data_IF_224603482286
#
_entry.id   IF_224603482286
#
_cell.length_a   1.000
_cell.length_b   1.000
_cell.length_c   1.000
_cell.angle_alpha   90.00
_cell.angle_beta   90.00
_cell.angle_gamma   90.00
#
_symmetry.space_group_name_H-M   'P 1'
#
loop_
_entity.id
_entity.type
_entity.pdbx_description
1 polymer ?
#
# COMPACT_ATOMS: atom_id res chain seq x y z
N UNK A 1 22.45 -9.43 24.46
CA UNK A 1 21.30 -8.26 23.86
C UNK A 1 20.84 -9.81 23.09
N UNK A 2 19.74 -9.81 22.55
CA UNK A 2 18.65 -10.35 22.10
C UNK A 2 18.92 -10.55 20.54
N UNK A 3 19.19 -11.30 19.60
CA UNK A 3 18.70 -11.48 18.47
C UNK A 3 17.82 -11.69 17.63
N UNK A 4 17.83 -11.05 16.60
CA UNK A 4 16.41 -10.78 16.00
C UNK A 4 16.60 -10.84 14.29
N UNK A 5 16.32 -12.41 13.90
CA UNK A 5 15.79 -12.52 12.02
C UNK A 5 14.89 -11.57 11.87
N UNK A 6 15.08 -10.29 11.28
CA UNK A 6 14.02 -9.88 10.38
C UNK A 6 14.03 -10.56 8.68
N UNK A 7 12.80 -11.03 8.11
CA UNK A 7 12.97 -11.83 7.06
C UNK A 7 12.28 -10.87 5.80
N UNK A 8 12.64 -9.87 4.83
CA UNK A 8 11.76 -9.35 3.88
C UNK A 8 13.00 -7.84 4.23
N UNK A 9 13.24 -7.16 3.70
CA UNK A 9 13.19 -5.46 3.29
C UNK A 9 12.36 -5.07 2.81
N UNK A 10 11.13 -4.81 2.92
CA UNK A 10 9.96 -4.08 2.63
C UNK A 10 9.79 -3.20 3.56
N UNK A 11 8.67 -1.81 3.46
CA UNK A 11 8.46 -0.78 4.65
C UNK A 11 8.48 -1.80 6.06
N UNK A 12 7.93 -2.77 6.16
CA UNK A 12 7.58 -3.77 7.65
C UNK A 12 8.85 -3.95 8.42
N UNK A 13 9.74 -4.87 6.99
CA UNK A 13 11.13 -5.14 7.75
C UNK A 13 12.27 -4.20 8.22
N UNK A 14 12.04 -3.18 7.05
CA UNK A 14 12.70 -2.21 7.15
C UNK A 14 12.66 -1.11 8.39
N UNK A 15 11.16 -1.26 8.66
CA UNK A 15 10.54 0.11 9.89
C UNK A 15 11.32 -0.71 11.17
N UNK A 16 10.94 -2.03 11.44
CA UNK A 16 11.37 -2.62 12.18
C UNK A 16 12.89 -3.30 12.47
N UNK A 17 13.41 -3.32 11.75
CA UNK A 17 14.99 -2.89 11.70
C UNK A 17 15.86 -1.42 12.70
N UNK A 18 15.13 -0.25 11.54
CA UNK A 18 15.37 0.93 11.53
C UNK A 18 15.09 1.11 13.27
N UNK A 19 13.75 0.83 13.76
CA UNK A 19 13.62 1.18 14.82
C UNK A 19 14.09 0.38 16.42
N UNK A 20 14.33 -0.73 15.94
CA UNK A 20 14.96 -1.77 16.76
C UNK A 20 16.11 -1.90 16.81
N UNK A 21 17.29 -1.26 16.03
CA UNK A 21 18.63 -1.23 15.71
C UNK A 21 19.48 -1.27 16.50
N UNK A 22 18.93 -0.40 17.82
CA UNK A 22 19.96 0.24 19.14
C UNK A 22 19.77 -0.47 20.25
N UNK A 23 18.66 -1.63 20.14
CA UNK A 23 18.53 -2.34 21.36
C UNK A 23 18.67 -3.72 20.75
N UNK A 24 18.80 -4.12 20.29
CA UNK A 24 18.57 -5.66 19.68
C UNK A 24 19.88 -5.90 18.43
N UNK A 25 20.34 -6.94 18.42
CA UNK A 25 21.15 -7.54 17.84
C UNK A 25 20.25 -8.05 16.46
N UNK A 26 20.41 -7.38 15.19
CA UNK A 26 19.43 -7.22 14.56
C UNK A 26 19.85 -8.13 12.88
N UNK A 27 19.97 -8.73 12.21
CA UNK A 27 19.92 -9.26 10.61
C UNK A 27 18.88 -9.05 10.19
N UNK A 28 18.93 -8.34 9.02
CA UNK A 28 17.68 -8.00 8.33
C UNK A 28 18.21 -8.93 6.69
N UNK A 29 17.38 -9.93 6.60
CA UNK A 29 17.45 -10.72 5.25
C UNK A 29 16.26 -10.41 3.87
N UNK A 30 16.92 -10.18 3.18
CA UNK A 30 16.08 -10.20 1.83
C UNK A 30 17.45 -11.16 0.32
N UNK A 31 15.95 -11.54 -0.02
CA UNK A 31 16.48 -11.96 -1.15
C UNK A 31 17.43 -10.77 -2.75
N UNK A 32 16.74 -10.16 -2.56
CA UNK A 32 17.35 -8.82 -3.56
C UNK A 32 18.54 -7.95 -2.79
N UNK A 33 19.67 -7.64 -3.53
CA UNK A 33 20.63 -6.88 -3.00
C UNK A 33 20.56 -5.60 -2.54
N UNK A 34 19.28 -5.02 -2.26
CA UNK A 34 18.68 -3.98 -1.69
C UNK A 34 17.31 -3.30 -1.31
N UNK A 35 16.73 -2.78 -0.11
CA UNK A 35 15.43 -2.84 0.13
C UNK A 35 14.30 -2.67 -1.14
N UNK A 36 13.44 -2.73 -0.92
CA UNK A 36 12.27 -1.72 -1.64
C UNK A 36 11.91 -2.42 -3.13
N UNK A 37 12.13 -3.96 -3.34
CA UNK A 37 12.09 -4.40 -4.46
C UNK A 37 10.72 -4.40 -4.76
N UNK A 38 9.88 -5.02 -3.99
CA UNK A 38 8.39 -5.73 -4.13
C UNK A 38 7.50 -4.47 -4.08
N UNK A 39 6.28 -4.82 -3.09
CA UNK A 39 5.54 -4.03 -3.51
C UNK A 39 5.58 -2.65 -2.66
N UNK A 40 6.56 -2.27 -2.29
CA UNK A 40 7.01 -1.00 -1.28
C UNK A 40 7.55 -0.36 -2.38
N UNK A 41 8.14 -0.79 -3.68
CA UNK A 41 8.36 0.29 -4.30
C UNK A 41 7.21 -0.04 -5.54
N UNK A 42 6.13 -0.40 -5.74
CA UNK A 42 5.27 -0.93 -6.89
C UNK A 42 4.05 -0.69 -6.14
N UNK A 43 3.72 0.55 -5.97
CA UNK A 43 2.34 0.61 -5.67
C UNK A 43 2.20 2.29 -5.60
N UNK A 44 0.52 2.65 -4.79
CA UNK A 44 0.54 4.00 -5.11
C UNK A 44 1.24 5.05 -3.80
N UNK A 45 1.44 4.22 -3.33
CA UNK A 45 2.55 5.45 -2.46
C UNK A 45 1.70 6.22 -1.50
N UNK A 46 0.47 5.78 -0.95
CA UNK A 46 -0.41 7.26 -0.30
C UNK A 46 0.11 6.99 1.27
N UNK A 47 0.10 7.86 1.57
CA UNK A 47 -0.07 8.10 2.86
C UNK A 47 -1.36 8.64 3.42
N UNK A 48 -2.08 7.47 3.78
CA UNK A 48 -3.70 7.81 3.71
C UNK A 48 -4.03 8.40 5.23
N UNK A 49 -5.16 9.42 5.52
CA UNK A 49 -5.98 9.88 6.53
C UNK A 49 -7.07 8.74 6.50
N UNK A 50 -7.59 7.93 5.70
CA UNK A 50 -8.70 7.42 5.40
C UNK A 50 -10.08 7.75 4.93
N UNK A 51 -9.86 8.29 4.12
CA UNK A 51 -11.02 8.94 3.42
C UNK A 51 -11.30 7.88 2.01
N UNK A 52 -10.37 7.16 1.70
CA UNK A 52 -10.79 5.73 0.94
C UNK A 52 -11.64 4.71 1.20
N UNK A 53 -11.20 4.46 3.37
CA UNK A 53 -12.20 3.41 3.97
C UNK A 53 -13.60 3.73 4.35
N UNK A 54 -14.76 4.49 3.46
CA UNK A 54 -16.08 5.00 4.16
C UNK A 54 -16.51 3.42 4.66
N UNK A 55 -16.51 2.51 4.16
CA UNK A 55 -17.51 1.68 5.21
C UNK A 55 -16.61 0.77 6.20
N UNK A 56 -15.21 1.08 6.57
CA UNK A 56 -14.44 0.35 7.06
C UNK A 56 -13.70 1.25 8.39
N UNK A 57 -14.21 1.60 9.69
CA UNK A 57 -14.56 2.39 10.75
C UNK A 57 -12.58 1.75 10.98
N UNK A 58 -12.53 0.87 11.11
CA UNK A 58 -11.15 0.58 11.96
C UNK A 58 -9.67 0.55 11.32
N UNK A 59 -10.28 0.43 9.90
CA UNK A 59 -9.14 1.01 8.93
C UNK A 59 -9.45 2.51 8.98
N UNK A 60 -10.28 3.17 8.84
CA UNK A 60 -9.97 4.94 8.95
C UNK A 60 -9.14 5.01 10.28
N UNK A 61 -9.79 4.81 11.57
CA UNK A 61 -8.91 4.99 12.87
C UNK A 61 -7.36 4.56 12.40
N UNK A 62 -7.16 3.18 11.72
CA UNK A 62 -5.81 2.97 11.52
C UNK A 62 -5.10 4.37 10.78
N UNK A 63 -5.49 4.39 9.98
CA UNK A 63 -5.03 5.77 8.80
C UNK A 63 -4.79 6.56 9.58
N UNK A 64 -5.85 7.44 10.42
CA UNK A 64 -5.98 8.74 11.11
C UNK A 64 -4.95 8.91 12.10
N UNK A 65 -4.75 7.89 13.10
CA UNK A 65 -4.81 7.88 14.42
C UNK A 65 -2.90 7.51 14.02
N UNK A 66 -2.39 6.98 13.26
CA UNK A 66 -1.43 6.60 12.80
C UNK A 66 -0.33 7.89 11.93
N UNK A 67 -1.13 8.86 11.06
CA UNK A 67 -0.69 9.60 10.02
C UNK A 67 0.15 10.42 10.58
N UNK A 68 0.21 11.02 11.97
CA UNK A 68 0.74 12.20 12.57
C UNK A 68 2.03 11.43 12.96
N UNK A 69 1.95 10.37 13.57
CA UNK A 69 3.33 9.51 13.96
C UNK A 69 3.94 9.26 12.38
N UNK A 70 3.55 8.81 11.64
CA UNK A 70 4.09 8.65 10.13
C UNK A 70 5.18 9.76 9.64
N UNK A 71 4.00 11.29 9.82
CA UNK A 71 4.70 12.48 9.29
C UNK A 71 5.99 12.56 10.58
N UNK A 72 6.26 12.72 12.21
CA UNK A 72 6.97 12.75 12.50
C UNK A 72 8.11 11.93 11.97
N UNK A 73 8.22 10.80 11.88
CA UNK A 73 9.11 9.82 11.70
C UNK A 73 9.92 9.53 10.63
N UNK A 74 8.90 9.98 9.15
CA UNK A 74 9.11 9.79 8.02
C UNK A 74 8.80 11.13 7.01
N UNK A 75 8.69 12.14 7.58
CA UNK A 75 7.40 12.95 6.60
C UNK A 75 8.44 13.73 5.54
N UNK A 76 9.73 13.85 6.05
CA UNK A 76 10.89 14.01 5.05
C UNK A 76 11.02 13.35 3.49
N UNK A 77 10.51 11.84 3.83
CA UNK A 77 10.10 11.35 3.28
C UNK A 77 8.98 11.31 1.74
N UNK A 78 8.04 12.44 2.24
CA UNK A 78 6.74 12.40 1.64
C UNK A 78 6.69 13.40 0.97
N UNK A 79 5.99 13.72 -0.11
CA UNK A 79 5.05 15.22 -0.60
C UNK A 79 3.60 15.25 -0.12
N UNK A 80 3.50 16.60 -0.41
CA UNK A 80 2.21 16.77 -0.54
C UNK A 80 1.46 17.20 -1.75
N UNK A 81 0.07 16.63 -2.27
CA UNK A 81 -0.16 16.57 -3.25
C UNK A 81 -0.91 17.20 -3.97
N UNK A 82 -1.45 18.80 -4.13
CA UNK A 82 -2.00 19.80 -4.80
C UNK A 82 -3.25 19.57 -5.45
N UNK A 83 -4.28 19.65 -4.91
CA UNK A 83 -5.53 19.11 -5.64
C UNK A 83 -5.31 17.74 -5.41
N UNK A 84 -5.73 16.92 -4.10
CA UNK A 84 -5.72 15.66 -4.03
C UNK A 84 -7.26 15.39 -3.77
N UNK A 85 -7.82 14.89 -4.89
CA UNK A 85 -9.40 14.94 -5.03
C UNK A 85 -9.89 13.57 -4.71
N UNK A 86 -11.25 13.46 -3.68
CA UNK A 86 -11.63 12.22 -3.45
C UNK A 86 -13.46 12.42 -4.45
N UNK A 87 -13.72 11.87 -5.50
CA UNK A 87 -14.87 12.19 -5.81
C UNK A 87 -16.09 10.71 -5.37
N UNK A 88 -17.21 11.10 -5.36
CA UNK A 88 -18.47 10.25 -5.22
C UNK A 88 -19.43 10.37 -6.57
N UNK A 89 -19.44 9.06 -6.93
CA UNK A 89 -20.07 9.32 -8.37
C UNK A 89 -21.65 9.44 -7.95
N UNK A 90 -22.71 9.46 -8.85
CA UNK A 90 -23.96 9.63 -8.71
C UNK A 90 -24.46 8.14 -8.23
N UNK A 91 -24.33 7.24 -9.06
CA UNK A 91 -24.64 6.21 -9.20
C UNK A 91 -23.72 4.57 -8.42
N UNK A 92 -22.93 4.70 -8.91
CA UNK A 92 -21.71 3.80 -8.92
C UNK A 92 -21.06 3.37 -7.64
N UNK A 93 -21.44 4.45 -6.52
CA UNK A 93 -21.24 4.57 -4.86
C UNK A 93 -21.70 3.40 -4.14
N UNK A 94 -21.25 2.59 -3.83
CA UNK A 94 -21.82 1.50 -2.20
C UNK A 94 -22.41 2.36 -1.28
N UNK A 95 -21.78 3.76 -0.93
CA UNK A 95 -22.86 4.72 0.15
C UNK A 95 -23.11 5.60 -0.95
N UNK A 96 -24.49 6.55 -0.61
CA UNK A 96 -24.51 7.70 -1.15
C UNK A 96 -23.91 8.75 -0.45
N UNK A 97 -24.06 9.87 -0.97
CA UNK A 97 -22.89 11.54 -0.54
C UNK A 97 -23.57 11.67 0.73
N UNK A 98 -24.90 11.56 0.84
CA UNK A 98 -25.56 11.98 2.21
C UNK A 98 -24.27 11.10 3.42
N UNK A 99 -24.77 9.66 3.48
CA UNK A 99 -24.03 8.56 3.64
C UNK A 99 -22.77 9.18 4.22
N UNK A 100 -22.38 9.51 3.33
CA UNK A 100 -20.40 9.89 3.07
C UNK A 100 -20.04 11.26 3.84
N UNK A 101 -21.15 11.93 3.76
CA UNK A 101 -20.45 13.01 4.34
C UNK A 101 -21.00 13.10 5.80
N UNK A 102 -21.96 12.03 5.96
CA UNK A 102 -22.04 11.98 7.95
C UNK A 102 -21.23 11.22 8.52
N UNK A 103 -20.24 10.28 7.59
CA UNK A 103 -18.77 9.41 8.25
C UNK A 103 -17.88 10.46 7.94
N UNK A 104 -17.63 11.59 7.01
CA UNK A 104 -16.52 12.46 7.28
C UNK A 104 -17.34 13.87 7.72
N UNK A 105 -17.44 14.22 8.99
CA UNK A 105 -17.86 15.33 9.26
C UNK A 105 -16.76 16.65 9.11
N UNK A 106 -16.72 17.81 8.51
CA UNK A 106 -15.73 18.58 8.18
C UNK A 106 -14.60 19.10 9.32
N UNK A 107 -15.16 19.12 10.48
CA UNK A 107 -15.00 19.47 11.27
C UNK A 107 -13.88 18.36 12.28
N UNK A 108 -14.12 16.90 12.23
CA UNK A 108 -13.35 16.14 11.93
C UNK A 108 -12.09 15.66 11.24
N UNK A 109 -12.62 15.98 9.92
CA UNK A 109 -11.70 15.40 8.92
C UNK A 109 -10.82 16.40 7.89
N UNK A 110 -11.08 17.61 7.87
CA UNK A 110 -10.47 18.70 7.60
C UNK A 110 -10.26 18.49 5.87
N UNK A 111 -11.15 18.75 5.53
CA UNK A 111 -11.26 18.58 3.93
C UNK A 111 -12.53 19.83 3.51
N UNK A 112 -12.18 20.02 1.81
CA UNK A 112 -12.84 20.98 1.44
C UNK A 112 -13.84 20.27 0.54
N UNK A 113 -14.85 20.94 0.49
CA UNK A 113 -15.64 20.67 -0.73
C UNK A 113 -15.16 21.48 -1.86
N UNK A 114 -15.15 21.07 -3.10
CA UNK A 114 -14.79 21.89 -4.62
C UNK A 114 -15.52 21.26 -5.33
N UNK A 115 -16.15 22.54 -6.07
CA UNK A 115 -16.92 22.29 -7.67
C UNK A 115 -15.81 21.51 -8.81
N UNK A 116 -16.11 20.68 -9.18
CA UNK A 116 -15.29 20.39 -10.77
C UNK A 116 -16.05 21.04 -11.78
N UNK A 117 -15.73 21.08 -12.99
CA UNK A 117 -16.37 21.01 -13.92
C UNK A 117 -16.03 19.99 -15.29
N UNK A 118 -14.92 19.00 -14.73
CA UNK A 118 -13.77 18.54 -15.41
C UNK A 118 -14.33 16.98 -15.33
N UNK A 119 -15.25 16.43 -13.89
CA UNK A 119 -15.72 15.58 -14.25
C UNK A 119 -17.40 15.50 -14.59
N UNK A 120 -18.05 14.40 -14.75
CA UNK A 120 -19.26 13.96 -15.41
C UNK A 120 -19.90 13.15 -13.84
N UNK A 121 -21.03 13.32 -14.17
CA UNK A 121 -21.67 11.93 -13.09
C UNK A 121 -21.34 11.90 -11.88
N UNK A 122 -20.98 12.98 -11.17
CA UNK A 122 -20.30 13.23 -9.40
C UNK A 122 -21.09 13.97 -8.62
N UNK A 123 -21.64 13.37 -7.53
CA UNK A 123 -22.46 13.93 -6.56
C UNK A 123 -21.93 14.45 -5.73
N UNK A 124 -20.16 14.33 -5.39
CA UNK A 124 -19.55 15.25 -4.53
C UNK A 124 -18.16 15.12 -5.05
N UNK A 125 -17.07 16.20 -4.44
CA UNK A 125 -15.57 16.11 -4.65
C UNK A 125 -15.41 16.72 -3.24
N UNK A 126 -14.16 16.25 -2.94
CA UNK A 126 -13.82 16.48 -1.75
C UNK A 126 -12.09 17.04 -2.19
N UNK A 127 -11.52 18.22 -1.69
CA UNK A 127 -9.75 18.33 -1.47
C UNK A 127 -9.53 17.83 0.01
N UNK A 128 -8.49 16.68 -0.42
CA UNK A 128 -7.74 16.38 0.90
C UNK A 128 -6.17 16.75 0.94
N UNK A 129 -6.03 16.39 2.33
CA UNK A 129 -4.49 16.84 2.39
C UNK A 129 -3.63 15.41 2.58
N UNK A 130 -3.71 14.31 1.96
CA UNK A 130 -3.36 12.97 1.93
C UNK A 130 -1.64 13.25 1.26
N UNK A 131 -0.95 12.27 1.50
CA UNK A 131 0.20 12.57 0.97
C UNK A 131 0.94 11.72 -0.14
N UNK A 132 2.17 11.84 -0.64
CA UNK A 132 2.70 10.97 -1.56
C UNK A 132 3.72 10.05 -0.90
N UNK A 133 4.42 9.10 -0.01
CA UNK A 133 5.07 8.57 0.34
C UNK A 133 6.20 8.58 -1.06
N UNK A 134 7.62 8.62 -1.65
CA UNK A 134 8.65 8.54 -2.44
C UNK A 134 9.41 7.01 -1.63
N UNK A 135 8.74 5.84 -2.70
CA UNK A 135 9.65 4.95 -2.68
C UNK A 135 11.12 4.64 -2.40
N UNK A 136 11.75 6.04 -3.39
CA UNK A 136 12.91 5.80 -3.89
C UNK A 136 13.85 6.43 -2.93
N UNK A 137 13.03 7.92 -1.60
CA UNK A 137 13.85 8.02 -0.86
C UNK A 137 13.85 7.12 0.12
N UNK A 138 12.36 6.88 0.58
CA UNK A 138 12.52 5.88 1.19
C UNK A 138 13.50 4.37 1.06
N UNK A 139 13.58 3.68 -0.16
CA UNK A 139 14.90 2.95 -0.14
C UNK A 139 15.91 3.69 0.03
N UNK A 140 16.30 4.59 -0.15
CA UNK A 140 17.79 5.45 -0.07
C UNK A 140 17.96 5.50 1.44
N UNK A 141 16.96 6.20 1.54
CA UNK A 141 16.88 6.57 3.54
C UNK A 141 17.44 4.89 4.37
N UNK A 142 16.78 3.73 3.90
CA UNK A 142 16.87 2.70 4.86
C UNK A 142 18.10 2.39 4.03
N UNK A 143 18.91 2.26 2.57
CA UNK A 143 19.49 1.24 2.19
C UNK A 143 20.99 1.94 3.37
N UNK A 144 20.79 3.37 3.09
CA UNK A 144 22.31 4.46 4.21
C UNK A 144 22.11 3.55 5.51
N UNK A 145 21.02 3.58 6.14
CA UNK A 145 20.59 3.37 7.94
C UNK A 145 20.67 1.86 8.45
N UNK A 146 20.92 1.27 7.25
CA UNK A 146 20.67 -0.39 8.00
C UNK A 146 21.63 -1.32 6.78
N UNK A 147 22.00 -0.87 6.13
CA UNK A 147 23.60 -1.70 5.41
C UNK A 147 24.35 -2.69 6.46
N UNK A 148 24.78 -1.84 7.25
CA UNK A 148 25.80 -3.10 8.30
C UNK A 148 24.80 -4.01 8.40
N UNK A 149 23.58 -4.00 9.03
CA UNK A 149 22.35 -5.09 9.43
C UNK A 149 21.84 -6.22 8.20
N UNK A 150 22.32 -5.56 6.75
CA UNK A 150 21.80 -5.88 5.76
C UNK A 150 22.35 -7.24 5.13
N UNK A 151 21.29 -8.55 4.90
CA UNK A 151 22.14 -9.44 4.29
C UNK A 151 21.72 -9.98 3.33
N UNK A 152 22.23 -10.22 2.15
CA UNK A 152 21.43 -10.78 0.57
C UNK A 152 21.24 -11.94 1.11
N UNK A 153 20.28 -12.83 1.11
CA UNK A 153 19.99 -14.26 0.90
C UNK A 153 18.65 -14.25 1.02
N UNK A 154 17.89 -15.25 0.28
CA UNK A 154 17.23 -15.99 0.13
C UNK A 154 16.34 -17.10 1.30
N UNK A 155 15.43 -16.57 1.76
CA UNK A 155 15.13 -17.30 3.14
C UNK A 155 13.72 -18.01 2.51
N UNK A 156 13.76 -19.58 2.87
CA UNK A 156 12.64 -20.14 2.27
C UNK A 156 12.21 -21.14 3.58
N UNK A 157 11.07 -21.48 3.60
CA UNK A 157 10.37 -22.36 4.72
C UNK A 157 10.88 -23.36 5.41
N UNK A 158 12.33 -24.12 4.23
CA UNK A 158 13.24 -25.20 5.27
C UNK A 158 14.66 -24.19 5.83
N UNK A 159 14.11 -23.12 5.78
CA UNK A 159 15.60 -22.48 6.47
C UNK A 159 14.92 -21.73 7.83
N UNK A 160 13.13 -21.95 7.82
CA UNK A 160 13.03 -21.48 9.23
C UNK A 160 13.29 -21.90 10.74
N UNK A 161 12.96 -23.32 10.66
CA UNK A 161 13.66 -23.89 11.54
C UNK A 161 15.12 -23.96 12.10
N UNK A 162 15.92 -23.93 11.45
CA UNK A 162 17.67 -23.28 11.69
C UNK A 162 17.47 -21.99 12.27
N UNK A 163 16.56 -20.66 11.73
CA UNK A 163 16.72 -19.11 12.06
C UNK A 163 16.28 -19.28 13.21
N UNK A 164 15.07 -20.15 13.53
CA UNK A 164 14.43 -20.07 14.95
C UNK A 164 15.42 -20.69 16.03
N UNK A 165 16.50 -21.61 15.90
CA UNK A 165 17.42 -21.68 16.86
C UNK A 165 18.46 -21.10 16.95
N UNK A 166 19.04 -20.53 15.89
CA UNK A 166 20.00 -19.28 15.64
C UNK A 166 19.63 -17.79 16.32
N UNK A 167 18.23 -17.21 16.72
CA UNK A 167 17.91 -16.27 16.99
C UNK A 167 16.68 -16.30 17.91
N UNK A 168 16.67 -15.34 19.09
CA UNK A 168 15.62 -15.56 19.75
C UNK A 168 14.41 -15.10 19.30
N UNK A 169 14.20 -14.28 18.08
CA UNK A 169 12.82 -13.78 17.91
C UNK A 169 13.10 -14.10 16.09
N UNK A 170 12.61 -14.53 15.37
CA UNK A 170 12.26 -14.66 13.80
C UNK A 170 11.11 -14.14 13.48
N UNK A 171 11.29 -12.27 12.56
CA UNK A 171 9.97 -12.34 11.59
C UNK A 171 9.74 -12.13 10.66
N UNK A 172 8.96 -12.65 10.01
CA UNK A 172 8.46 -12.66 8.50
C UNK A 172 7.74 -11.51 8.43
N UNK A 173 8.54 -10.82 7.20
CA UNK A 173 7.68 -9.32 7.11
C UNK A 173 8.08 -9.94 4.89
N UNK A 174 7.80 -11.25 4.55
CA UNK A 174 7.60 -11.35 3.32
C UNK A 174 6.64 -11.41 2.24
N UNK A 175 5.47 -10.20 2.97
CA UNK A 175 4.07 -10.53 2.97
C UNK A 175 3.25 -11.45 2.57
N UNK A 176 3.55 -12.37 3.42
CA UNK A 176 3.15 -13.65 3.51
C UNK A 176 3.63 -14.78 2.60
N UNK A 177 4.52 -14.38 1.94
CA UNK A 177 5.14 -14.84 1.32
C UNK A 177 6.68 -16.55 1.54
N UNK A 178 6.72 -16.42 3.07
CA UNK A 178 7.43 -17.66 3.60
C UNK A 178 6.69 -18.21 3.90
N UNK A 179 6.00 -18.35 4.34
CA UNK A 179 4.73 -19.25 5.25
C UNK A 179 3.55 -19.44 4.21
N UNK A 180 2.88 -20.96 4.22
CA UNK A 180 1.92 -21.25 3.61
C UNK A 180 0.62 -20.27 3.65
N UNK A 181 -0.01 -19.69 3.07
CA UNK A 181 -1.39 -18.72 3.58
C UNK A 181 -2.19 -19.44 4.18
N UNK A 182 -3.19 -19.42 5.14
CA UNK A 182 -4.32 -19.77 5.57
C UNK A 182 -5.45 -19.95 4.46
N UNK A 183 -6.38 -20.87 4.86
CA UNK A 183 -7.56 -20.94 3.92
C UNK A 183 -8.49 -19.84 3.00
N UNK A 184 -7.86 -18.47 4.22
CA UNK A 184 -8.71 -17.24 3.68
C UNK A 184 -7.89 -16.35 3.32
N UNK A 185 -6.77 -16.61 3.10
CA UNK A 185 -5.57 -15.50 2.64
C UNK A 185 -4.99 -16.38 1.28
N UNK A 186 -5.08 -14.84 0.51
CA UNK A 186 -4.99 -15.05 -1.09
C UNK A 186 -3.83 -14.06 -1.66
N UNK A 187 -3.39 -14.39 -2.91
CA UNK A 187 -2.18 -13.21 -3.29
C UNK A 187 -3.41 -12.76 -4.66
N UNK A 188 -3.17 -11.75 -4.74
CA UNK A 188 -3.94 -10.89 -6.21
C UNK A 188 -2.53 -10.33 -7.21
N UNK A 189 -1.74 -10.36 -8.16
CA UNK A 189 -0.93 -9.91 -9.01
C UNK A 189 -1.95 -8.54 -9.66
N UNK A 190 -1.55 -7.82 -9.13
CA UNK A 190 -2.36 -5.85 -9.56
C UNK A 190 -1.63 -5.85 -10.21
N UNK A 191 -1.83 -5.11 -11.70
CA UNK A 191 -1.66 -4.53 -12.80
C UNK A 191 -1.77 -2.66 -12.20
N UNK A 192 -0.85 -1.90 -11.98
CA UNK A 192 -0.76 -0.38 -12.37
C UNK A 192 -0.86 -0.16 -13.61
N UNK A 193 -1.38 1.14 -14.02
CA UNK A 193 -1.04 1.46 -15.74
C UNK A 193 -0.60 2.80 -15.34
N UNK A 194 0.56 2.96 -15.74
CA UNK A 194 1.27 4.04 -15.74
C UNK A 194 1.30 5.31 -17.00
N UNK A 195 0.59 6.34 -17.38
CA UNK A 195 0.71 7.11 -17.98
C UNK A 195 1.86 8.82 -17.78
N UNK A 196 2.39 8.98 -19.16
CA UNK A 196 2.90 10.18 -19.30
C UNK A 196 1.99 11.18 -19.64
N UNK A 197 2.31 12.68 -18.54
CA UNK A 197 1.33 14.15 -18.58
C UNK A 197 2.07 14.26 -20.38
N UNK A 198 1.03 14.68 -20.65
CA UNK A 198 0.85 15.30 -21.81
C UNK A 198 0.22 16.88 -22.10
N UNK A 199 -0.60 16.85 -21.04
CA UNK A 199 -0.64 18.04 -20.88
C UNK A 199 -1.14 18.88 -19.17
N UNK A 200 -1.36 19.51 -18.64
CA UNK A 200 -1.31 19.52 -17.43
C UNK A 200 -2.48 19.12 -16.56
N UNK A 201 -2.32 18.50 -15.90
CA UNK A 201 -3.65 18.24 -14.98
C UNK A 201 -4.50 18.67 -14.20
N UNK A 202 -5.83 18.81 -14.35
CA UNK A 202 -6.88 19.68 -13.16
C UNK A 202 -6.55 19.16 -11.67
N UNK A 203 -5.99 18.22 -11.52
CA UNK A 203 -5.71 17.54 -10.18
C UNK A 203 -4.26 16.75 -10.12
N UNK A 204 -3.55 17.37 -8.62
CA UNK A 204 -2.70 15.96 -8.51
C UNK A 204 -2.66 14.47 -8.29
N UNK A 205 -3.96 14.31 -7.69
CA UNK A 205 -4.64 12.92 -7.54
C UNK A 205 -6.04 12.56 -7.59
N UNK A 206 -6.47 11.79 -8.09
CA UNK A 206 -7.79 12.00 -7.96
C UNK A 206 -8.62 10.73 -7.62
N UNK A 207 -9.48 10.17 -6.55
CA UNK A 207 -9.89 9.14 -6.27
C UNK A 207 -11.27 8.75 -5.78
N UNK A 208 -12.06 7.97 -6.94
CA UNK A 208 -13.42 7.90 -6.86
C UNK A 208 -13.80 6.74 -5.71
N UNK A 209 -14.89 7.07 -4.69
CA UNK A 209 -14.95 6.12 -3.67
C UNK A 209 -16.23 5.95 -3.40
N UNK A 210 -17.96 4.94 -2.84
CA UNK A 210 -16.96 4.17 -2.92
C UNK A 210 -17.27 2.66 -3.51
N UNK A 211 -16.57 2.12 -3.97
CA UNK A 211 -16.74 0.41 -5.10
C UNK A 211 -16.17 0.43 -5.78
N UNK A 212 -16.44 -0.38 -6.90
CA UNK A 212 -15.67 -1.20 -7.93
C UNK A 212 -14.85 -0.29 -9.11
N UNK A 213 -14.50 1.33 -8.06
CA UNK A 213 -14.19 2.48 -8.91
C UNK A 213 -12.24 2.52 -8.93
N UNK A 214 -11.87 4.14 -9.78
CA UNK A 214 -10.48 3.80 -9.74
C UNK A 214 -10.07 4.97 -9.37
N UNK A 215 -8.66 4.99 -9.24
CA UNK A 215 -7.63 6.15 -8.88
C UNK A 215 -6.86 6.54 -9.65
N UNK A 216 -6.45 7.87 -9.73
CA UNK A 216 -5.12 8.35 -10.19
C UNK A 216 -4.22 9.20 -9.03
N UNK A 217 -2.83 8.60 -9.16
CA UNK A 217 -1.86 9.17 -8.33
C UNK A 217 -0.12 9.31 -9.12
N UNK A 218 0.38 10.08 -8.00
CA UNK A 218 1.62 10.37 -8.65
C UNK A 218 2.38 9.09 -8.54
N UNK A 219 3.30 8.98 -9.28
CA UNK A 219 4.44 7.67 -9.43
C UNK A 219 5.66 8.06 -9.33
N UNK A 220 6.76 7.46 -8.89
CA UNK A 220 7.75 8.35 -8.62
C UNK A 220 9.34 8.14 -10.18
N UNK A 221 8.77 8.08 -11.18
CA UNK A 221 9.42 8.24 -12.41
C UNK A 221 8.65 9.99 -13.22
N UNK A 222 7.81 9.92 -12.17
CA UNK A 222 6.94 11.31 -12.77
C UNK A 222 5.79 10.59 -13.81
N UNK A 223 5.79 9.52 -14.15
CA UNK A 223 4.27 9.20 -14.29
C UNK A 223 2.98 9.40 -13.56
N UNK A 224 1.92 9.25 -13.87
CA UNK A 224 0.51 9.46 -13.19
C UNK A 224 0.28 7.42 -13.21
N UNK A 225 -0.23 7.10 -11.94
CA UNK A 225 -0.14 6.15 -12.40
C UNK A 225 -2.15 5.30 -12.07
N UNK A 226 -2.84 5.04 -13.42
CA UNK A 226 -4.10 4.76 -12.77
C UNK A 226 -4.19 2.93 -11.80
N UNK A 227 -5.01 3.26 -10.65
CA UNK A 227 -5.21 1.70 -10.09
C UNK A 227 -7.07 1.55 -10.30
N UNK A 228 -7.38 0.46 -10.88
CA UNK A 228 -8.91 0.21 -10.72
C UNK A 228 -9.20 -0.92 -9.43
N UNK A 229 -10.62 -0.65 -9.00
CA UNK A 229 -10.56 -2.23 -8.11
C UNK A 229 -10.55 -3.04 -8.68
N UNK A 230 -10.92 -2.97 -9.20
CA UNK A 230 -11.82 -4.25 -10.21
C UNK A 230 -10.29 -4.58 -11.36
N UNK A 231 -10.51 -3.57 -12.77
CA UNK A 231 -9.70 -3.67 -13.89
C UNK A 231 -8.34 -3.40 -13.46
N UNK A 232 -7.49 -3.77 -12.25
CA UNK A 232 -6.39 -3.92 -11.86
C UNK A 232 -5.81 -5.21 -11.16
N UNK A 233 -6.76 -6.35 -11.11
CA UNK A 233 -6.85 -7.78 -10.87
C UNK A 233 -6.27 -8.63 -11.91
N UNK A 234 -5.39 -8.68 -11.80
CA UNK A 234 -4.62 -9.18 -13.38
C UNK A 234 -4.96 -11.06 -13.32
N UNK A 235 -4.41 -11.36 -11.79
CA UNK A 235 -4.49 -12.81 -11.25
C UNK A 235 -4.84 -12.86 -9.09
N UNK A 236 -5.95 -14.09 -9.64
CA UNK A 236 -5.35 -14.17 -7.84
C UNK A 236 -5.15 -15.81 -7.87
N UNK A 237 -4.65 -15.94 -6.73
CA UNK A 237 -4.02 -17.11 -6.68
C UNK A 237 -3.79 -17.61 -5.12
N UNK A 238 -3.94 -18.60 -4.66
CA UNK A 238 -3.65 -19.04 -2.82
C UNK A 238 -2.17 -19.49 -2.88
N UNK A 239 -1.32 -19.37 -3.56
CA UNK A 239 -0.19 -18.97 -3.69
C UNK A 239 0.78 -17.64 -4.50
N UNK A 240 2.10 -17.06 -4.04
CA UNK A 240 2.51 -16.39 -5.01
C UNK A 240 2.67 -16.70 -5.94
N UNK A 241 2.13 -15.77 -7.20
CA UNK A 241 1.80 -16.06 -8.77
C UNK A 241 3.37 -15.91 -9.06
N UNK A 242 3.29 -17.26 -9.64
CA UNK A 242 4.63 -17.36 -10.53
C UNK A 242 4.58 -16.93 -12.11
N UNK A 243 3.83 -17.02 -12.45
CA UNK A 243 3.16 -16.77 -14.40
C UNK A 243 2.78 -15.41 -14.29
N UNK A 244 3.82 -14.38 -15.05
CA UNK A 244 2.86 -12.91 -15.54
C UNK A 244 1.83 -13.34 -15.96
N UNK A 245 1.24 -12.53 -16.02
CA UNK A 245 -0.03 -11.98 -17.44
C UNK A 245 0.19 -11.87 -18.51
N UNK A 246 -0.44 -12.67 -19.53
CA UNK A 246 -0.24 -12.46 -20.86
C UNK A 246 -0.08 -10.80 -21.10
N UNK A 247 0.53 -10.38 -21.83
CA UNK A 247 0.62 -8.71 -22.09
C UNK A 247 -0.86 -8.18 -23.35
N UNK A 248 -1.51 -9.25 -23.73
CA UNK A 248 -2.59 -8.80 -24.24
C UNK A 248 -3.59 -8.92 -23.14
N UNK A 249 -3.50 -9.73 -22.40
CA UNK A 249 -4.47 -9.75 -21.10
C UNK A 249 -4.21 -7.97 -19.86
N UNK A 250 -3.49 -7.91 -19.72
CA UNK A 250 -2.99 -7.02 -19.16
C UNK A 250 -3.45 -5.47 -20.22
N UNK A 251 -3.66 -5.36 -21.60
CA UNK A 251 -3.78 -4.05 -22.36
C UNK A 251 -5.21 -4.68 -22.43
N UNK A 252 -6.07 -5.81 -22.01
CA UNK A 252 -7.79 -6.04 -21.91
C UNK A 252 -8.12 -4.98 -20.59
N UNK A 253 -7.70 -5.73 -19.73
CA UNK A 253 -7.56 -4.47 -18.23
C UNK A 253 -7.65 -3.28 -18.28
N UNK A 254 -6.58 -2.93 -18.91
CA UNK A 254 -6.35 -1.29 -18.89
C UNK A 254 -7.04 -0.81 -20.02
N UNK A 255 -7.46 -0.84 -20.86
CA UNK A 255 -8.78 -0.30 -21.78
C UNK A 255 -10.26 -0.97 -21.09
N UNK A 256 -10.52 -1.40 -20.35
CA UNK A 256 -11.39 -1.27 -19.42
C UNK A 256 -11.29 -0.28 -18.94
N UNK A 257 -10.70 -0.11 -17.55
CA UNK A 257 -10.08 0.41 -16.48
C UNK A 257 -10.32 2.20 -17.52
N UNK A 258 -9.78 2.23 -18.64
CA UNK A 258 -9.44 3.57 -19.29
C UNK A 258 -10.65 3.91 -19.89
N UNK A 259 -11.78 2.95 -20.32
CA UNK A 259 -13.42 3.53 -20.78
C UNK A 259 -14.13 4.01 -19.23
N UNK A 260 -13.69 2.82 -18.06
CA UNK A 260 -14.67 3.20 -16.92
C UNK A 260 -13.91 5.18 -16.59
N UNK A 261 -12.43 5.20 -16.96
CA UNK A 261 -12.36 6.95 -16.57
C UNK A 261 -13.15 7.60 -17.70
N UNK A 262 -13.26 7.37 -18.48
CA UNK A 262 -13.38 8.11 -19.64
C UNK A 262 -15.04 8.36 -19.83
N UNK A 263 -15.86 7.67 -18.54
CA UNK A 263 -17.38 7.76 -18.73
C UNK A 263 -17.65 9.20 -17.86
N UNK A 264 -16.40 9.00 -16.26
CA UNK A 264 -16.20 9.95 -15.56
C UNK A 264 -15.30 11.54 -15.78
N UNK A 265 -14.06 11.39 -17.02
CA UNK A 265 -13.32 12.03 -17.24
C UNK A 265 -13.48 12.23 -18.39
N UNK A 266 -14.26 12.48 -19.47
CA UNK A 266 -14.09 12.30 -20.88
C UNK A 266 -12.62 13.05 -21.78
N UNK A 267 -12.04 14.13 -20.62
CA UNK A 267 -10.84 14.61 -21.38
C UNK A 267 -9.05 13.89 -20.97
N UNK A 268 -9.57 12.70 -20.39
CA UNK A 268 -8.72 11.60 -20.23
C UNK A 268 -7.27 11.49 -20.98
N UNK A 269 -8.23 10.82 -22.60
CA UNK A 269 -7.03 10.68 -23.33
C UNK A 269 -5.98 12.58 -24.24
N UNK A 270 -6.80 13.48 -23.73
CA UNK A 270 -6.04 14.51 -23.91
C UNK A 270 -5.34 14.92 -23.18
N UNK A 271 -4.68 14.63 -21.93
CA UNK A 271 -3.96 14.86 -20.63
C UNK A 271 -2.71 13.73 -20.54
N UNK A 272 -3.31 12.46 -21.19
CA UNK A 272 -2.90 11.13 -20.38
C UNK A 272 -2.56 10.55 -21.68
N UNK A 273 -1.06 9.57 -22.26
CA UNK A 273 -0.95 8.85 -23.16
C UNK A 273 -0.03 7.84 -22.22
N UNK A 274 -0.63 6.64 -22.01
CA UNK A 274 -0.27 5.07 -22.35
C UNK A 274 1.64 4.91 -22.02
N UNK A 275 2.34 4.88 -21.18
CA UNK A 275 3.25 4.86 -20.95
C UNK A 275 3.85 3.19 -20.77
N UNK A 276 3.50 2.55 -19.53
CA UNK A 276 3.81 1.05 -19.47
C UNK A 276 2.92 0.28 -18.56
N UNK A 277 2.90 -0.62 -18.04
CA UNK A 277 2.48 -1.67 -17.24
C UNK A 277 3.25 -2.01 -16.08
N UNK A 278 3.11 -1.89 -14.80
CA UNK A 278 4.02 -2.25 -13.37
C UNK A 278 2.70 -3.40 -12.91
N UNK A 279 3.41 -4.92 -12.80
CA UNK A 279 2.38 -5.24 -11.68
C UNK A 279 3.39 -5.56 -10.21
N UNK A 280 2.43 -5.75 -9.17
CA UNK A 280 2.50 -5.68 -8.30
C UNK A 280 1.73 -6.68 -7.42
N UNK A 281 2.74 -7.71 -6.12
CA UNK A 281 2.02 -8.85 -5.73
C UNK A 281 1.54 -8.42 -4.36
N UNK A 282 0.55 -7.91 -4.04
CA UNK A 282 -0.80 -8.13 -2.41
C UNK A 282 -1.24 -9.33 -2.35
N UNK A 283 -0.91 -9.74 -0.87
CA UNK A 283 -1.46 -10.36 0.53
C UNK A 283 -2.99 -9.97 0.47
N UNK A 284 -3.91 -10.76 0.33
CA UNK A 284 -4.84 -10.31 0.89
C UNK A 284 -5.63 -11.33 2.04
N UNK A 285 -6.94 -11.08 2.62
CA UNK A 285 -7.99 -11.67 3.17
C UNK A 285 -9.26 -12.27 2.65
N UNK A 286 -9.80 -12.90 2.30
CA UNK A 286 -11.09 -13.26 1.67
C UNK A 286 -11.61 -12.69 3.30
N UNK A 287 -12.51 -11.52 2.95
CA UNK A 287 -13.47 -11.10 3.83
C UNK A 287 -14.17 -9.97 2.88
N UNK A 288 -15.14 -9.75 3.06
CA UNK A 288 -16.35 -8.93 2.56
C UNK A 288 -15.84 -7.40 2.59
N UNK A 289 -15.32 -6.79 3.99
CA UNK A 289 -14.98 -5.64 4.71
C UNK A 289 -13.72 -5.42 4.48
N UNK A 290 -13.57 -3.93 4.10
CA UNK A 290 -12.36 -3.33 3.72
C UNK A 290 -11.25 -3.10 4.81
N UNK A 291 -11.41 -4.53 5.51
CA UNK A 291 -10.44 -4.56 6.77
C UNK A 291 -9.03 -4.44 6.35
N UNK A 292 -8.16 -3.32 6.97
CA UNK A 292 -6.78 -3.13 6.32
C UNK A 292 -5.58 -3.83 7.42
N UNK A 293 -6.06 -3.53 8.87
CA UNK A 293 -5.00 -3.79 9.77
C UNK A 293 -4.05 -5.10 9.73
N UNK A 294 -3.23 -4.86 10.27
CA UNK A 294 -1.97 -5.95 9.81
C UNK A 294 -2.54 -7.52 10.80
N UNK A 295 -2.05 -8.02 10.21
CA UNK A 295 -2.23 -9.91 10.63
C UNK A 295 -1.29 -10.53 10.67
N UNK A 296 -1.14 -11.17 12.46
CA UNK A 296 -0.39 -11.66 12.90
C UNK A 296 -0.36 -13.54 12.63
N UNK A 297 0.66 -14.29 12.71
CA UNK A 297 0.77 -15.52 12.68
C UNK A 297 1.73 -15.81 13.66
N UNK A 298 1.81 -16.46 14.91
CA UNK A 298 2.96 -16.47 15.50
C UNK A 298 2.71 -18.03 15.80
N UNK A 299 3.94 -18.64 15.86
CA UNK A 299 4.84 -19.88 15.99
C UNK A 299 5.69 -19.87 16.97
N UNK A 300 6.00 -20.21 18.00
CA UNK A 300 7.24 -20.09 18.94
C UNK A 300 7.55 -18.96 18.94
N UNK A 301 8.71 -19.11 18.43
CA UNK A 301 9.43 -17.84 18.62
C UNK A 301 9.69 -17.12 16.50
N UNK A 302 8.54 -17.29 16.24
CA UNK A 302 8.81 -16.98 14.86
C UNK A 302 7.25 -16.37 14.83
N UNK A 303 6.86 -15.10 13.96
CA UNK A 303 6.05 -13.63 14.18
C UNK A 303 6.06 -13.42 12.46
N UNK A 304 4.94 -14.29 11.67
CA UNK A 304 4.69 -13.64 10.28
C UNK A 304 3.36 -12.93 10.29
N UNK A 305 4.28 -11.55 9.51
CA UNK A 305 3.15 -10.73 9.80
C UNK A 305 3.30 -10.15 8.28
N UNK A 306 1.82 -9.45 7.91
CA UNK A 306 1.48 -8.42 6.87
C UNK A 306 0.94 -7.65 7.49
N UNK A 307 0.82 -6.43 6.06
CA UNK A 307 -0.19 -5.61 6.37
C UNK A 307 -1.05 -4.78 4.99
N UNK A 308 -1.67 -4.50 4.71
CA UNK A 308 -2.23 -3.93 3.77
C UNK A 308 -2.75 -2.62 3.19
N UNK A 309 -1.39 -1.98 4.53
CA UNK A 309 -1.65 -0.69 4.55
C UNK A 309 -0.38 -0.16 5.22
N UNK A 310 0.54 0.81 4.76
CA UNK A 310 1.63 0.83 5.47
C UNK A 310 2.19 2.12 6.75
N UNK A 311 0.92 2.54 7.36
CA UNK A 311 0.33 2.86 8.35
C UNK A 311 0.43 1.52 9.50
N UNK A 312 -0.02 0.36 8.85
CA UNK A 312 0.29 -0.85 9.85
C UNK A 312 1.56 -1.26 10.71
N UNK A 313 2.65 -0.72 9.82
CA UNK A 313 4.26 -0.61 10.42
C UNK A 313 3.77 -0.27 11.79
N UNK A 314 3.06 0.45 12.39
CA UNK A 314 3.25 0.47 14.25
C UNK A 314 2.51 -0.41 14.86
N UNK A 315 1.41 -0.95 14.62
CA UNK A 315 0.49 -1.79 15.03
C UNK A 315 1.71 -3.44 15.19
N UNK A 316 1.99 -3.64 13.89
CA UNK A 316 3.59 -4.74 13.76
C UNK A 316 4.78 -4.42 14.67
N UNK A 317 5.43 -3.36 14.97
CA UNK A 317 6.14 -2.52 16.07
C UNK A 317 5.71 -3.04 17.47
N UNK A 318 4.40 -2.46 17.74
CA UNK A 318 3.91 -2.55 19.44
C UNK A 318 3.98 -4.44 19.34
N UNK A 319 3.34 -5.00 18.14
CA UNK A 319 3.87 -6.71 18.56
C UNK A 319 4.44 -6.87 18.63
N UNK A 320 5.72 -7.16 18.06
CA UNK A 320 7.10 -7.37 18.29
C UNK A 320 7.92 -7.02 19.67
N UNK A 321 7.23 -5.44 19.55
CA UNK A 321 7.95 -5.04 21.49
C UNK A 321 7.40 -5.77 22.51
N UNK A 322 5.70 -6.36 22.59
CA UNK A 322 5.34 -7.32 23.46
C UNK A 322 6.03 -8.18 23.58
N UNK A 323 6.16 -9.09 22.29
CA UNK A 323 7.19 -10.46 22.33
C UNK A 323 7.89 -10.37 22.69
N UNK A 324 9.24 -9.63 22.66
CA UNK A 324 10.29 -9.06 23.21
C UNK A 324 10.19 -8.69 24.62
N UNK A 325 9.29 -7.99 24.98
CA UNK A 325 8.98 -7.94 26.80
C UNK A 325 8.56 -9.22 27.12
N UNK A 326 8.67 -10.45 26.32
CA UNK A 326 7.60 -11.65 27.28
C UNK A 326 8.79 -12.31 27.23
N UNK A 327 10.38 -12.40 26.14
CA UNK A 327 10.92 -12.99 26.13
C UNK A 327 12.49 -12.81 27.78
#
# INVERSE_FOLDING_TARGET
MKRLAIIGAGWVGCHLAYQLRNEYCITLFDREHEPFHGASLVNQNRLHLGYHYARNSATRALCRLTFDRFMHEYGALTYAVKNNLYAVPEDESLLDAGTIKTIFPPLLWQHEEVETSFLRDTSMVWRTQERYISPIEAKKFFSERLSPLFKQSEITSKDVERLKSDFDLVIDCTNNALLKPSKNEYFEAVAMFLYSVQKPLPFGALTYIDGPLFSFYPFHDGTVSLSHVVHSVATESVAPVNEEPSREQLEQLRRKAENHVCHYWPDFSNHLSQHSIVLSMKSKRSNASAYRAPLFKQQDNLLSCYTGKIQGIYLIEERVRQMLDGL
#
